data_IF_973612669948
#
_entry.id   IF_973612669948
#
_cell.length_a   1.000
_cell.length_b   1.000
_cell.length_c   1.000
_cell.angle_alpha   90.00
_cell.angle_beta   90.00
_cell.angle_gamma   90.00
#
_symmetry.space_group_name_H-M   'P 1'
#
loop_
_entity.id
_entity.type
_entity.pdbx_description
1 polymer ?
#
# COMPACT_ATOMS: atom_id res chain seq x y z
N UNK A 1 -40.26 7.39 -24.79
CA UNK A 1 -38.86 8.02 -25.87
C UNK A 1 -37.77 6.68 -25.25
N UNK A 2 -37.17 6.31 -26.72
CA UNK A 2 -36.32 4.99 -26.02
C UNK A 2 -34.59 5.70 -26.95
N UNK A 3 -33.48 6.00 -26.32
CA UNK A 3 -32.25 5.66 -26.78
C UNK A 3 -30.93 5.16 -26.26
N UNK A 4 -30.03 5.61 -27.11
CA UNK A 4 -28.85 5.19 -26.64
C UNK A 4 -27.43 5.63 -26.07
N UNK A 5 -26.98 5.50 -25.08
CA UNK A 5 -25.56 6.07 -24.75
C UNK A 5 -24.41 5.69 -24.54
N UNK A 6 -23.24 5.60 -25.00
CA UNK A 6 -22.39 4.63 -25.47
C UNK A 6 -20.71 5.40 -25.15
N UNK A 7 -19.96 4.98 -24.79
CA UNK A 7 -18.37 5.81 -24.60
C UNK A 7 -17.84 6.51 -25.64
N UNK A 8 -18.28 6.70 -27.23
CA UNK A 8 -18.18 7.54 -27.89
C UNK A 8 -18.65 8.51 -27.62
N UNK A 9 -19.67 9.09 -26.36
CA UNK A 9 -20.67 10.18 -26.43
C UNK A 9 -19.87 10.69 -24.97
N UNK A 10 -18.68 10.55 -24.31
CA UNK A 10 -18.32 10.26 -23.20
C UNK A 10 -17.15 12.21 -23.01
N UNK A 11 -18.10 13.26 -22.81
CA UNK A 11 -17.16 14.26 -22.42
C UNK A 11 -16.75 14.47 -21.37
N UNK A 12 -16.32 13.94 -20.35
CA UNK A 12 -15.44 13.91 -19.21
C UNK A 12 -15.88 12.24 -18.51
N UNK A 13 -14.19 12.07 -18.18
CA UNK A 13 -14.22 10.71 -17.63
C UNK A 13 -13.37 10.72 -16.25
N UNK A 14 -13.73 10.34 -14.78
CA UNK A 14 -12.59 10.47 -14.14
C UNK A 14 -12.53 9.00 -13.36
N UNK A 15 -11.26 8.98 -12.90
CA UNK A 15 -10.94 7.61 -12.57
C UNK A 15 -10.93 7.70 -10.71
N UNK A 16 -11.17 7.88 -9.98
CA UNK A 16 -10.48 7.71 -8.70
C UNK A 16 -10.26 5.84 -7.93
N UNK A 17 -9.19 5.93 -7.37
CA UNK A 17 -8.56 4.31 -7.36
C UNK A 17 -7.93 4.33 -6.16
N UNK A 18 -8.72 3.48 -5.43
CA UNK A 18 -8.51 3.16 -3.90
C UNK A 18 -7.51 1.98 -3.72
N UNK A 19 -8.05 0.65 -3.86
CA UNK A 19 -7.39 -0.24 -3.80
C UNK A 19 -7.35 -1.12 -4.69
N UNK A 20 -8.15 -2.15 -4.98
CA UNK A 20 -9.09 -3.32 -6.01
C UNK A 20 -10.23 -2.44 -6.36
N UNK A 21 -10.77 -1.22 -6.29
CA UNK A 21 -12.07 -0.36 -6.36
C UNK A 21 -11.58 0.80 -6.88
N UNK A 22 -12.46 0.95 -8.02
CA UNK A 22 -12.10 2.70 -8.70
C UNK A 22 -13.87 3.21 -8.40
N UNK A 23 -13.51 4.38 -8.25
CA UNK A 23 -14.94 5.29 -8.78
C UNK A 23 -14.86 5.92 -10.10
N UNK A 24 -15.93 5.38 -11.04
CA UNK A 24 -15.90 6.03 -12.19
C UNK A 24 -16.63 7.28 -12.22
N UNK A 25 -16.61 8.56 -12.68
CA UNK A 25 -17.24 9.49 -13.13
C UNK A 25 -17.54 9.76 -14.19
N UNK A 26 -18.39 9.72 -14.76
CA UNK A 26 -18.34 9.92 -16.65
C UNK A 26 -19.86 10.50 -16.49
N UNK A 27 -19.48 11.67 -17.56
CA UNK A 27 -20.42 12.76 -18.12
C UNK A 27 -20.74 11.92 -19.87
N UNK A 28 -22.03 12.00 -20.03
CA UNK A 28 -21.68 11.62 -21.67
C UNK A 28 -23.01 12.85 -22.17
N UNK A 29 -22.87 12.99 -23.29
CA UNK A 29 -24.14 13.99 -24.06
C UNK A 29 -25.17 12.76 -24.58
N UNK A 30 -26.49 12.97 -24.43
CA UNK A 30 -27.50 12.71 -24.42
C UNK A 30 -28.07 13.19 -25.73
N UNK A 31 -28.55 11.97 -26.39
CA UNK A 31 -29.02 12.46 -27.96
C UNK A 31 -30.05 13.03 -27.62
N UNK A 32 -30.53 14.58 -29.02
CA UNK A 32 -31.76 15.60 -28.97
C UNK A 32 -32.76 14.28 -29.16
N UNK A 33 -34.06 14.09 -28.25
CA UNK A 33 -34.84 13.53 -27.93
C UNK A 33 -35.91 14.36 -28.58
N UNK A 34 -36.83 14.21 -29.78
CA UNK A 34 -38.00 14.83 -29.99
C UNK A 34 -39.17 14.93 -28.81
N UNK A 35 -39.72 15.99 -28.52
CA UNK A 35 -40.61 16.14 -27.57
C UNK A 35 -42.16 15.92 -28.53
N UNK A 36 -42.11 14.53 -28.12
CA UNK A 36 -43.37 13.84 -28.66
C UNK A 36 -44.42 13.86 -27.56
N UNK A 37 -44.82 15.04 -26.57
CA UNK A 37 -45.59 14.76 -25.39
C UNK A 37 -45.57 13.87 -24.57
N UNK A 38 -44.68 12.95 -24.38
CA UNK A 38 -44.04 11.60 -23.80
C UNK A 38 -43.28 11.93 -23.04
N UNK A 39 -43.15 12.42 -21.51
CA UNK A 39 -42.50 12.98 -20.72
C UNK A 39 -41.34 11.79 -20.30
N UNK A 40 -41.81 10.75 -20.39
CA UNK A 40 -40.94 9.63 -20.12
C UNK A 40 -39.40 8.91 -21.04
N UNK A 41 -38.76 8.53 -20.73
CA UNK A 41 -37.39 8.47 -21.88
C UNK A 41 -36.95 7.27 -21.21
N UNK A 42 -36.48 6.04 -21.79
CA UNK A 42 -35.84 5.17 -21.50
C UNK A 42 -34.23 5.18 -22.49
N UNK A 43 -33.05 5.25 -21.47
CA UNK A 43 -31.80 5.27 -21.93
C UNK A 43 -31.33 3.91 -21.87
N UNK A 44 -30.66 3.15 -22.78
CA UNK A 44 -29.78 2.11 -22.39
C UNK A 44 -28.10 2.85 -22.66
N UNK A 45 -27.56 2.92 -21.27
CA UNK A 45 -26.37 3.20 -21.02
C UNK A 45 -25.48 2.11 -21.25
N UNK A 46 -24.69 2.20 -21.71
CA UNK A 46 -23.66 1.07 -22.71
C UNK A 46 -22.13 1.25 -22.45
N UNK A 47 -21.26 0.39 -22.36
CA UNK A 47 -19.96 0.22 -22.10
C UNK A 47 -19.48 0.37 -20.82
N UNK A 48 -20.57 0.14 -19.75
CA UNK A 48 -19.89 -0.03 -17.98
C UNK A 48 -19.35 -1.29 -18.05
N UNK A 49 -18.36 -1.20 -16.95
CA UNK A 49 -17.78 -2.24 -16.02
C UNK A 49 -18.51 -3.46 -16.00
N UNK A 50 -17.64 -4.71 -16.39
CA UNK A 50 -18.23 -6.20 -16.04
C UNK A 50 -18.12 -5.99 -14.33
N UNK A 51 -17.66 -5.68 -13.97
CA UNK A 51 -17.40 -5.71 -12.32
C UNK A 51 -18.39 -4.61 -11.56
N UNK A 52 -19.60 -3.66 -12.17
CA UNK A 52 -19.56 -2.42 -11.58
C UNK A 52 -20.57 -3.15 -10.05
N UNK A 53 -20.51 -2.49 -8.64
CA UNK A 53 -21.17 -2.33 -7.80
C UNK A 53 -22.54 -1.60 -8.54
N UNK A 54 -23.70 -2.45 -8.41
CA UNK A 54 -25.66 -1.81 -8.57
C UNK A 54 -25.45 -0.75 -7.73
N UNK A 55 -25.22 -1.28 -6.38
CA UNK A 55 -25.54 -0.69 -4.97
C UNK A 55 -25.03 1.05 -4.95
N UNK A 56 -24.29 0.89 -5.73
CA UNK A 56 -23.15 2.12 -5.91
C UNK A 56 -23.52 3.36 -7.00
N UNK A 57 -24.38 3.14 -7.78
CA UNK A 57 -24.72 4.02 -9.51
C UNK A 57 -25.73 4.90 -8.69
N UNK A 58 -25.00 5.93 -9.26
CA UNK A 58 -25.80 7.20 -9.06
C UNK A 58 -25.83 7.81 -10.54
N UNK A 59 -26.98 8.31 -11.03
CA UNK A 59 -27.12 9.38 -12.14
C UNK A 59 -27.73 10.47 -11.70
N UNK A 60 -27.22 11.44 -13.02
CA UNK A 60 -27.48 12.95 -12.48
C UNK A 60 -28.23 13.32 -14.29
N UNK A 61 -28.63 14.34 -14.60
CA UNK A 61 -29.38 14.65 -15.51
C UNK A 61 -30.34 13.88 -15.84
N UNK A 62 -31.12 12.87 -15.41
CA UNK A 62 -32.44 12.91 -15.34
C UNK A 62 -33.45 12.32 -13.96
N UNK A 63 -34.42 12.58 -14.00
CA UNK A 63 -35.28 11.53 -12.90
C UNK A 63 -35.79 10.25 -12.88
N UNK A 64 -34.50 9.41 -12.80
CA UNK A 64 -34.58 7.90 -13.09
C UNK A 64 -35.68 7.22 -11.67
N UNK A 65 -36.43 6.23 -12.40
CA UNK A 65 -37.71 5.87 -11.38
C UNK A 65 -37.05 3.96 -11.12
N UNK A 66 -36.74 3.69 -12.76
CA UNK A 66 -36.12 2.63 -12.18
C UNK A 66 -34.39 2.21 -12.78
N UNK A 67 -33.68 1.60 -12.56
CA UNK A 67 -32.35 1.16 -13.27
C UNK A 67 -32.46 -0.27 -13.30
N UNK A 68 -32.10 -0.99 -14.97
CA UNK A 68 -32.09 -2.59 -15.07
C UNK A 68 -30.78 -2.57 -15.13
N UNK A 69 -30.06 -3.57 -14.45
CA UNK A 69 -28.27 -4.16 -14.62
C UNK A 69 -28.76 -5.15 -15.82
N UNK A 70 -27.99 -5.21 -16.74
CA UNK A 70 -27.92 -6.21 -17.42
C UNK A 70 -26.62 -6.53 -17.43
N UNK A 71 -26.21 -7.82 -16.64
CA UNK A 71 -24.97 -8.66 -16.78
C UNK A 71 -25.32 -9.27 -17.96
N UNK A 72 -24.05 -10.33 -18.83
CA UNK A 72 -24.43 -11.15 -19.56
C UNK A 72 -25.20 -11.90 -19.39
N UNK A 73 -26.15 -11.97 -20.10
CA UNK A 73 -27.30 -12.75 -20.06
C UNK A 73 -27.72 -14.66 -20.25
N UNK A 74 -26.09 -14.97 -21.69
CA UNK A 74 -25.97 -15.93 -21.38
C UNK A 74 -24.35 -16.00 -21.69
N UNK A 75 -23.98 -17.22 -21.98
CA UNK A 75 -22.49 -17.69 -22.12
C UNK A 75 -22.70 -19.55 -22.75
N UNK A 76 -22.04 -18.81 -23.84
CA UNK A 76 -22.43 -20.34 -24.81
C UNK A 76 -21.88 -21.89 -24.49
N UNK A 77 -20.71 -21.47 -23.38
CA UNK A 77 -19.88 -22.90 -22.61
C UNK A 77 -20.11 -22.95 -21.57
N UNK A 78 -21.29 -22.35 -20.97
CA UNK A 78 -21.39 -22.69 -19.41
C UNK A 78 -22.89 -23.14 -19.21
N UNK A 79 -22.96 -24.80 -19.22
CA UNK A 79 -24.24 -25.47 -19.75
C UNK A 79 -25.38 -25.20 -18.55
N UNK A 80 -24.93 -24.13 -17.21
CA UNK A 80 -25.81 -23.61 -16.50
C UNK A 80 -26.00 -22.17 -16.72
N UNK A 81 -25.83 -22.06 -17.69
CA UNK A 81 -26.81 -20.37 -17.48
C UNK A 81 -27.98 -20.31 -19.21
N UNK A 82 -28.67 -19.83 -19.53
CA UNK A 82 -29.89 -20.03 -19.65
C UNK A 82 -29.40 -19.90 -21.36
N UNK A 83 -30.06 -20.56 -22.56
CA UNK A 83 -29.73 -20.26 -24.04
C UNK A 83 -29.47 -18.69 -24.41
N UNK A 84 -29.14 -18.27 -25.37
CA UNK A 84 -28.83 -17.09 -25.77
C UNK A 84 -29.97 -16.08 -26.52
N UNK A 85 -31.03 -16.95 -26.53
CA UNK A 85 -32.36 -16.80 -27.17
C UNK A 85 -33.37 -16.64 -26.42
N UNK A 86 -33.40 -16.69 -24.73
CA UNK A 86 -34.28 -16.74 -23.75
C UNK A 86 -34.21 -15.25 -23.53
N UNK A 87 -32.60 -14.42 -23.27
CA UNK A 87 -32.65 -13.11 -23.19
C UNK A 87 -33.47 -12.07 -24.05
N UNK A 88 -34.75 -11.77 -23.13
CA UNK A 88 -35.04 -10.59 -23.62
C UNK A 88 -33.63 -9.55 -24.53
N UNK A 89 -33.90 -8.75 -25.35
CA UNK A 89 -32.85 -7.76 -26.33
C UNK A 89 -32.37 -7.13 -25.06
N UNK A 90 -31.09 -7.78 -24.34
CA UNK A 90 -30.40 -7.00 -22.80
C UNK A 90 -29.14 -7.26 -23.52
N UNK A 91 -28.35 -5.98 -23.74
CA UNK A 91 -26.91 -5.94 -24.11
C UNK A 91 -26.08 -6.23 -22.84
N UNK A 92 -25.43 -7.00 -22.75
CA UNK A 92 -24.38 -7.26 -21.42
C UNK A 92 -23.52 -6.18 -21.52
N UNK A 93 -23.47 -6.44 -19.99
CA UNK A 93 -22.96 -4.32 -19.28
C UNK A 93 -23.52 -3.32 -20.09
N UNK A 94 -24.52 -3.19 -19.85
CA UNK A 94 -25.03 -1.87 -19.86
C UNK A 94 -26.45 -2.27 -18.84
N UNK A 95 -27.28 -0.81 -18.39
CA UNK A 95 -27.63 0.06 -17.12
C UNK A 95 -29.37 0.15 -18.04
N UNK A 96 -29.94 -0.62 -18.00
CA UNK A 96 -31.56 0.06 -18.64
C UNK A 96 -31.93 1.72 -17.54
N UNK A 97 -31.81 2.36 -18.08
CA UNK A 97 -32.56 3.44 -17.20
C UNK A 97 -33.52 4.41 -17.52
N UNK A 98 -34.95 3.86 -16.49
CA UNK A 98 -35.93 4.55 -17.08
C UNK A 98 -36.64 5.56 -16.65
N UNK A 99 -36.99 6.83 -16.60
CA UNK A 99 -36.75 8.13 -16.36
C UNK A 99 -37.47 8.99 -16.52
N UNK A 100 -37.78 10.09 -16.39
CA UNK A 100 -38.56 11.23 -16.80
C UNK A 100 -36.89 12.33 -17.86
N UNK A 101 -37.15 12.95 -18.54
CA UNK A 101 -35.88 13.44 -19.29
C UNK A 101 -36.27 15.15 -18.78
N UNK A 102 -35.33 15.65 -18.09
CA UNK A 102 -35.89 17.20 -17.26
C UNK A 102 -34.71 17.89 -18.47
N UNK A 103 -35.22 18.28 -20.01
CA UNK A 103 -34.57 19.19 -20.13
C UNK A 103 -33.00 19.03 -20.62
N UNK A 104 -32.28 17.67 -20.25
CA UNK A 104 -30.92 17.39 -20.05
C UNK A 104 -29.50 17.01 -20.96
N UNK A 105 -29.08 18.18 -21.58
CA UNK A 105 -28.39 17.33 -22.82
C UNK A 105 -27.15 16.97 -22.32
N UNK A 106 -27.31 15.89 -21.18
CA UNK A 106 -25.64 14.66 -20.40
C UNK A 106 -26.35 14.09 -19.29
N UNK A 107 -25.97 13.27 -19.30
CA UNK A 107 -25.91 12.40 -18.22
C UNK A 107 -24.69 12.29 -17.82
N UNK A 108 -24.43 12.23 -15.93
CA UNK A 108 -23.51 11.73 -15.58
C UNK A 108 -23.49 10.76 -14.98
N UNK A 109 -22.74 9.57 -14.77
CA UNK A 109 -23.03 8.10 -14.15
C UNK A 109 -22.31 8.25 -12.86
N UNK A 110 -22.35 7.62 -11.81
CA UNK A 110 -20.82 7.62 -10.80
C UNK A 110 -21.25 6.32 -10.09
N UNK A 111 -19.78 5.48 -10.11
CA UNK A 111 -20.52 4.12 -9.86
C UNK A 111 -18.79 3.76 -9.78
N UNK A 112 -19.29 2.60 -8.52
CA UNK A 112 -17.49 1.84 -7.92
C UNK A 112 -17.89 0.37 -8.98
N UNK A 113 -16.63 -0.09 -9.37
CA UNK A 113 -16.36 -0.77 -10.13
C UNK A 113 -14.64 -1.35 -9.60
N UNK A 114 -15.22 -2.95 -9.45
CA UNK A 114 -13.93 -3.63 -9.09
C UNK A 114 -12.89 -4.28 -10.30
N UNK A 115 -11.82 -4.74 -9.28
CA UNK A 115 -11.02 -5.37 -10.59
C UNK A 115 -10.06 -3.87 -11.46
N UNK A 116 -10.19 -2.90 -10.74
CA UNK A 116 -9.21 -1.46 -10.96
C UNK A 116 -7.96 -1.43 -9.38
N UNK A 117 -6.63 -1.65 -10.00
CA UNK A 117 -5.81 -1.73 -8.76
C UNK A 117 -4.72 -0.70 -9.00
N UNK A 118 -4.61 -0.22 -7.75
CA UNK A 118 -2.98 1.05 -7.95
C UNK A 118 -2.32 0.15 -6.99
N UNK A 119 -1.35 0.80 -6.98
CA UNK A 119 -0.10 0.35 -5.71
C UNK A 119 1.36 1.63 -6.33
N UNK A 120 1.98 1.54 -5.45
CA UNK A 120 3.37 2.29 -5.39
C UNK A 120 4.37 1.28 -5.49
N UNK A 121 5.75 1.27 -6.11
CA UNK A 121 6.48 1.07 -6.25
C UNK A 121 8.03 1.94 -6.38
N UNK A 122 9.11 1.74 -5.48
CA UNK A 122 10.11 2.89 -5.27
C UNK A 122 11.53 1.97 -6.10
N UNK A 123 12.08 2.61 -6.76
CA UNK A 123 13.54 2.26 -7.10
C UNK A 123 14.58 3.51 -6.20
N UNK A 124 15.17 2.84 -5.21
CA UNK A 124 16.28 3.30 -4.14
C UNK A 124 17.51 3.19 -4.96
N UNK A 125 18.05 4.45 -4.98
CA UNK A 125 19.81 3.92 -5.48
C UNK A 125 20.63 4.71 -4.32
N UNK A 126 21.40 3.50 -3.60
CA UNK A 126 22.20 3.63 -2.96
C UNK A 126 23.70 4.22 -2.86
N UNK A 127 23.78 5.46 -2.66
CA UNK A 127 25.32 6.11 -3.08
C UNK A 127 26.09 6.92 -1.60
N UNK A 128 27.00 6.57 -1.31
CA UNK A 128 27.61 6.43 0.14
C UNK A 128 27.22 6.53 0.89
N UNK A 129 26.26 7.87 1.07
CA UNK A 129 26.11 8.67 2.35
C UNK A 129 24.82 9.12 1.72
N UNK A 130 24.00 9.52 0.76
CA UNK A 130 22.85 9.69 0.30
C UNK A 130 22.04 8.48 -0.71
N UNK A 131 20.68 8.92 -0.72
CA UNK A 131 20.13 7.77 -1.59
C UNK A 131 19.24 8.77 -2.85
N UNK A 132 19.21 8.11 -3.86
CA UNK A 132 18.32 8.62 -4.57
C UNK A 132 16.54 7.98 -4.87
N UNK A 133 15.36 8.56 -4.64
CA UNK A 133 14.40 7.90 -4.70
C UNK A 133 13.41 8.33 -6.25
N UNK A 134 13.28 7.00 -6.88
CA UNK A 134 12.26 7.01 -7.97
C UNK A 134 10.84 5.95 -7.51
N UNK A 135 9.98 7.45 -7.33
CA UNK A 135 8.30 6.58 -7.47
C UNK A 135 7.43 5.92 -8.32
N UNK A 136 6.92 5.23 -8.39
CA UNK A 136 6.34 4.99 -9.51
C UNK A 136 4.37 4.60 -9.23
N UNK A 137 3.61 4.94 -9.70
CA UNK A 137 2.06 4.82 -9.37
C UNK A 137 2.04 2.94 -10.55
N UNK A 138 1.57 1.82 -10.09
CA UNK A 138 1.45 1.07 -11.23
C UNK A 138 -0.26 0.42 -11.36
N UNK A 139 -0.96 1.80 -12.41
CA UNK A 139 -2.27 0.98 -12.08
C UNK A 139 -2.50 -0.35 -13.30
N UNK A 140 -3.51 -1.30 -13.09
CA UNK A 140 -4.20 -2.54 -13.48
C UNK A 140 -5.40 -2.26 -13.44
N UNK A 141 -6.20 -2.00 -14.90
CA UNK A 141 -7.26 -1.96 -15.43
C UNK A 141 -7.67 -3.84 -15.46
N UNK A 142 -8.72 -4.58 -14.36
CA UNK A 142 -9.15 -5.79 -15.34
C UNK A 142 -11.03 -5.38 -15.24
N UNK A 143 -11.13 -4.72 -14.97
CA UNK A 143 -12.59 -4.36 -15.11
C UNK A 143 -13.63 -4.78 -16.48
N UNK A 144 -12.79 -5.08 -17.19
CA UNK A 144 -13.56 -5.90 -18.54
C UNK A 144 -13.59 -4.61 -19.50
N UNK A 145 -13.94 -3.10 -19.47
CA UNK A 145 -13.94 -1.99 -20.77
C UNK A 145 -12.58 -1.38 -20.20
N UNK A 146 -12.15 -0.39 -21.49
CA UNK A 146 -11.43 0.25 -21.24
C UNK A 146 -11.96 1.97 -21.19
N UNK A 147 -10.88 2.54 -20.64
CA UNK A 147 -11.29 3.89 -20.41
C UNK A 147 -10.46 4.84 -21.02
N UNK A 148 -10.84 5.67 -21.45
CA UNK A 148 -9.70 6.51 -22.74
C UNK A 148 -10.47 8.13 -22.28
N UNK A 149 -8.89 8.60 -22.33
CA UNK A 149 -9.14 9.98 -21.80
C UNK A 149 -9.12 10.48 -20.75
N UNK A 150 -9.33 9.40 -19.96
CA UNK A 150 -9.47 9.48 -18.40
C UNK A 150 -8.41 10.68 -17.66
N UNK A 151 -9.23 11.65 -16.63
CA UNK A 151 -8.10 12.10 -15.83
C UNK A 151 -8.04 10.78 -14.51
N UNK A 152 -6.78 10.80 -13.50
CA UNK A 152 -6.96 9.70 -12.43
C UNK A 152 -6.50 10.31 -10.89
N UNK A 153 -7.26 9.72 -10.28
CA UNK A 153 -6.41 9.99 -8.88
C UNK A 153 -5.78 8.82 -7.76
N UNK A 154 -5.40 9.11 -7.41
CA UNK A 154 -5.49 7.49 -6.60
C UNK A 154 -5.27 7.72 -5.02
N UNK A 155 -5.65 7.07 -4.38
CA UNK A 155 -6.17 7.16 -2.52
C UNK A 155 -5.26 6.21 -2.04
N UNK A 156 -4.38 6.73 -1.47
CA UNK A 156 -3.45 5.83 -0.06
C UNK A 156 -4.12 6.37 1.37
N UNK A 157 -4.64 4.95 1.81
CA UNK A 157 -4.86 4.52 2.67
C UNK A 157 -6.10 3.37 2.96
N UNK A 158 -6.60 2.79 3.82
CA UNK A 158 -7.43 1.75 3.78
C UNK A 158 -9.07 2.20 4.06
N UNK A 159 -9.46 2.44 2.84
CA UNK A 159 -10.75 2.43 2.70
C UNK A 159 -11.99 1.69 3.44
N UNK A 160 -12.50 2.02 4.42
CA UNK A 160 -13.60 0.86 4.85
C UNK A 160 -14.64 0.89 3.78
N UNK A 161 -14.98 -0.43 2.77
CA UNK A 161 -15.65 -0.86 2.21
C UNK A 161 -16.51 -1.62 2.89
N UNK A 162 -17.85 -1.18 3.37
CA UNK A 162 -19.23 -2.00 3.15
C UNK A 162 -19.29 -3.79 3.06
N UNK A 163 -19.09 -3.75 2.14
CA UNK A 163 -19.45 -5.20 1.49
C UNK A 163 -17.67 -5.91 1.49
N UNK A 164 -17.27 -6.09 2.25
CA UNK A 164 -16.33 -7.41 3.00
C UNK A 164 -16.24 -7.81 3.76
N UNK A 165 -17.52 -7.99 4.12
CA UNK A 165 -17.77 -9.05 5.61
C UNK A 165 -18.60 -9.97 4.91
N UNK A 166 -18.33 -10.61 4.26
CA UNK A 166 -19.02 -12.41 4.18
C UNK A 166 -17.56 -13.41 4.65
N UNK A 167 -16.59 -13.13 4.84
CA UNK A 167 -15.83 -14.17 4.74
C UNK A 167 -14.27 -13.98 6.14
N UNK A 168 -14.63 -13.49 7.14
CA UNK A 168 -13.92 -13.39 8.05
C UNK A 168 -14.66 -14.39 9.36
N UNK A 169 -14.47 -15.24 10.14
CA UNK A 169 -14.70 -15.94 11.53
C UNK A 169 -15.11 -15.00 12.42
N UNK A 170 -15.96 -15.59 12.91
CA UNK A 170 -15.91 -15.10 14.68
C UNK A 170 -14.27 -14.51 15.31
N UNK A 171 -14.19 -13.04 15.53
CA UNK A 171 -12.81 -13.24 16.59
C UNK A 171 -13.06 -11.51 17.18
N UNK A 172 -13.25 -11.68 18.25
CA UNK A 172 -14.11 -9.70 18.56
C UNK A 172 -12.47 -9.36 18.29
N UNK A 173 -12.66 -8.03 17.94
CA UNK A 173 -11.45 -6.99 17.83
C UNK A 173 -11.83 -6.09 18.63
N UNK A 174 -10.80 -5.98 20.06
CA UNK A 174 -10.80 -4.56 20.59
C UNK A 174 -10.40 -3.84 19.69
N UNK A 175 -10.87 -2.77 19.45
CA UNK A 175 -10.42 -1.04 19.46
C UNK A 175 -9.84 -0.43 20.16
N UNK A 176 -8.42 -0.28 19.65
CA UNK A 176 -7.35 0.92 20.19
C UNK A 176 -7.94 1.82 19.61
N UNK A 177 -8.34 3.14 20.49
CA UNK A 177 -8.61 4.49 19.90
C UNK A 177 -7.24 5.14 19.91
N UNK A 178 -6.43 5.70 18.84
CA UNK A 178 -5.80 6.80 18.61
C UNK A 178 -5.70 7.90 18.37
N UNK A 179 -6.38 8.74 19.03
CA UNK A 179 -6.68 10.27 18.58
C UNK A 179 -5.14 11.09 17.92
N UNK A 180 -4.99 11.29 17.30
CA UNK A 180 -4.38 12.90 17.10
C UNK A 180 -4.90 14.08 16.17
N UNK A 181 -4.76 15.28 16.45
CA UNK A 181 -4.97 16.12 15.22
C UNK A 181 -3.93 16.94 15.39
N UNK A 182 -4.04 17.25 13.65
CA UNK A 182 -4.07 18.98 13.09
C UNK A 182 -2.77 18.21 11.63
N UNK A 183 -3.51 19.41 10.66
CA UNK A 183 -3.30 18.61 9.66
C UNK A 183 -1.82 19.71 8.50
N UNK A 184 -1.54 19.25 7.52
CA UNK A 184 -1.55 20.09 6.34
C UNK A 184 -0.67 18.62 5.11
N UNK A 185 -1.33 18.20 4.54
CA UNK A 185 -1.26 17.86 3.05
C UNK A 185 -2.36 17.98 2.53
N UNK A 186 -2.58 18.30 1.12
CA UNK A 186 -4.01 18.81 0.38
C UNK A 186 -5.11 18.07 0.91
N UNK A 187 -5.78 18.93 1.59
CA UNK A 187 -7.00 17.56 2.33
C UNK A 187 -8.09 17.52 1.48
N UNK A 188 -7.74 15.78 0.88
CA UNK A 188 -8.63 15.26 0.25
C UNK A 188 -9.04 14.52 1.24
N UNK A 189 -10.75 14.11 0.90
CA UNK A 189 -12.13 14.20 1.91
C UNK A 189 -11.16 12.67 2.58
N UNK A 190 -11.76 12.93 4.38
CA UNK A 190 -11.77 11.94 5.50
C UNK A 190 -10.17 11.03 5.46
N UNK A 191 -9.15 12.12 5.88
CA UNK A 191 -8.30 11.54 6.32
C UNK A 191 -7.57 10.61 5.81
N UNK A 192 -7.67 10.65 4.24
CA UNK A 192 -6.26 10.07 2.89
C UNK A 192 -5.57 10.75 2.50
N UNK A 193 -4.48 10.57 1.75
CA UNK A 193 -3.70 11.07 1.06
C UNK A 193 -4.49 10.67 -0.67
N UNK A 194 -4.66 11.83 -1.14
CA UNK A 194 -5.10 11.68 -2.93
C UNK A 194 -3.90 12.43 -3.39
N UNK A 195 -3.65 11.24 -4.52
CA UNK A 195 -2.89 11.84 -5.30
C UNK A 195 -3.11 11.50 -6.98
N UNK A 196 -3.20 13.11 -7.23
CA UNK A 196 -3.50 13.41 -8.34
C UNK A 196 -2.68 13.38 -9.52
N UNK A 197 -3.06 12.31 -10.93
CA UNK A 197 -1.54 12.37 -11.62
C UNK A 197 -2.30 12.99 -12.67
N UNK A 198 -0.36 14.03 -12.92
CA UNK A 198 -0.94 14.60 -14.12
C UNK A 198 -1.26 14.30 -15.45
N UNK A 199 -2.02 15.26 -16.14
CA UNK A 199 -2.46 14.57 -17.76
C UNK A 199 -3.68 13.86 -17.53
N UNK A 200 -4.01 13.59 -18.79
CA UNK A 200 -5.39 12.15 -18.94
C UNK A 200 -4.59 11.10 -19.63
N UNK A 201 -4.99 9.88 -19.69
CA UNK A 201 -4.85 8.76 -19.84
C UNK A 201 -5.52 8.03 -20.58
N UNK A 202 -5.15 7.00 -21.32
CA UNK A 202 -6.15 5.84 -21.81
C UNK A 202 -5.69 4.31 -20.61
N UNK A 203 -6.73 4.05 -20.35
CA UNK A 203 -6.63 2.97 -19.34
C UNK A 203 -7.13 1.49 -19.80
N UNK A 204 -6.68 0.98 -20.87
CA UNK A 204 -6.99 -0.18 -21.57
C UNK A 204 -7.27 -1.29 -20.59
N UNK A 205 -8.10 -2.42 -20.78
CA UNK A 205 -8.35 -3.68 -20.47
C UNK A 205 -7.39 -4.35 -20.20
N UNK A 206 -7.35 -5.04 -19.43
CA UNK A 206 -5.60 -6.10 -19.10
C UNK A 206 -4.55 -5.63 -19.35
N UNK A 207 -4.37 -4.22 -19.15
CA UNK A 207 -3.04 -3.61 -19.24
C UNK A 207 -2.66 -2.99 -17.88
N UNK A 208 -1.40 -2.81 -17.48
CA UNK A 208 -0.54 -2.24 -16.72
C UNK A 208 -0.04 -0.92 -17.11
N UNK A 209 -0.28 -0.24 -16.27
CA UNK A 209 0.30 1.32 -16.81
C UNK A 209 0.86 1.81 -15.63
N UNK A 210 2.38 2.26 -15.62
CA UNK A 210 3.06 2.67 -15.05
C UNK A 210 3.41 4.47 -15.27
N UNK A 211 3.32 4.78 -13.93
CA UNK A 211 2.95 6.32 -14.44
C UNK A 211 4.04 7.24 -12.85
N UNK A 212 5.02 7.69 -13.77
CA UNK A 212 6.16 8.31 -12.52
C UNK A 212 5.33 9.44 -11.41
N UNK A 213 5.62 8.93 -10.57
CA UNK A 213 5.05 10.12 -9.37
C UNK A 213 6.46 11.24 -8.64
N UNK A 214 7.11 10.65 -8.39
CA UNK A 214 8.29 11.74 -8.18
C UNK A 214 9.57 10.93 -8.14
N UNK A 215 10.45 12.18 -8.27
CA UNK A 215 11.94 11.99 -8.08
C UNK A 215 12.40 12.33 -7.16
N UNK A 216 13.26 12.16 -6.33
CA UNK A 216 14.25 12.93 -5.25
C UNK A 216 15.47 12.02 -5.16
N UNK A 217 16.69 13.18 -5.02
CA UNK A 217 17.68 13.01 -4.45
C UNK A 217 18.56 13.63 -3.64
N UNK A 218 19.94 13.46 -3.07
CA UNK A 218 20.23 13.96 -1.80
C UNK A 218 20.07 13.88 -0.82
N UNK A 219 19.30 12.32 -0.56
CA UNK A 219 18.65 12.31 0.74
C UNK A 219 19.54 11.59 1.70
N UNK A 220 20.01 12.03 3.20
CA UNK A 220 21.04 11.65 3.90
C UNK A 220 20.22 10.43 4.74
N UNK A 221 21.07 9.23 4.44
CA UNK A 221 20.84 7.88 4.74
C UNK A 221 21.87 7.17 5.62
N UNK A 222 21.21 6.25 6.51
CA UNK A 222 22.25 5.65 7.34
C UNK A 222 21.95 4.28 7.27
N UNK A 223 23.00 3.52 7.35
CA UNK A 223 22.86 1.54 7.22
C UNK A 223 23.10 1.45 9.10
N UNK A 224 22.51 0.33 9.50
CA UNK A 224 22.38 -0.02 10.53
C UNK A 224 22.27 -1.61 10.47
N UNK A 225 23.21 -2.24 11.19
CA UNK A 225 23.35 -3.25 11.21
C UNK A 225 22.76 -4.43 12.63
N UNK A 226 21.46 -5.21 12.06
CA UNK A 226 20.80 -5.46 13.33
C UNK A 226 20.87 -6.67 13.71
N UNK A 227 21.07 -7.59 14.23
CA UNK A 227 20.76 -8.69 14.75
C UNK A 227 19.68 -9.36 15.16
N UNK A 228 18.72 -8.46 15.07
CA UNK A 228 17.66 -8.60 16.07
C UNK A 228 17.40 -9.58 17.87
N UNK A 229 17.41 -10.27 17.70
CA UNK A 229 17.64 -11.41 19.41
C UNK A 229 18.75 -11.96 19.17
N UNK A 230 19.41 -13.00 18.53
CA UNK A 230 20.49 -13.95 18.52
C UNK A 230 20.58 -14.35 16.57
N UNK A 231 20.35 -13.71 16.05
CA UNK A 231 20.87 -13.27 14.64
C UNK A 231 22.29 -13.93 14.08
N UNK A 232 22.60 -15.16 13.17
CA UNK A 232 24.85 -14.93 13.33
C UNK A 232 24.90 -14.11 12.11
N UNK A 233 24.25 -14.01 11.36
CA UNK A 233 24.10 -12.47 10.08
C UNK A 233 23.22 -10.90 10.52
N UNK A 234 23.86 -10.34 10.31
CA UNK A 234 23.09 -9.10 10.64
C UNK A 234 22.10 -8.49 9.83
N UNK A 235 20.77 -8.12 9.87
CA UNK A 235 19.87 -7.73 8.75
C UNK A 235 20.86 -6.05 8.13
N UNK A 236 20.48 -5.91 7.08
CA UNK A 236 21.00 -4.30 6.76
C UNK A 236 20.40 -3.61 6.85
N UNK A 237 19.93 -2.77 7.35
CA UNK A 237 18.76 -1.83 7.60
C UNK A 237 18.97 -0.38 6.66
N UNK A 238 18.30 0.09 6.16
CA UNK A 238 18.09 1.58 5.70
C UNK A 238 17.74 2.40 6.32
N UNK A 239 17.90 3.52 6.83
CA UNK A 239 17.42 4.68 7.48
C UNK A 239 17.59 5.76 7.21
N UNK A 240 16.36 6.85 6.86
CA UNK A 240 16.11 8.10 6.21
C UNK A 240 15.09 8.47 7.08
N UNK A 241 14.90 10.00 7.59
CA UNK A 241 14.21 11.14 7.50
C UNK A 241 13.36 11.72 6.42
N UNK A 242 11.68 11.16 6.51
CA UNK A 242 11.22 11.51 5.06
C UNK A 242 10.79 13.25 6.11
N UNK A 243 11.48 14.27 6.24
CA UNK A 243 11.26 15.93 5.96
C UNK A 243 12.07 16.10 4.52
N UNK A 244 11.44 17.51 5.07
CA UNK A 244 11.99 19.03 4.01
C UNK A 244 13.43 19.07 3.77
N UNK A 245 13.65 18.95 4.83
CA UNK A 245 15.61 19.40 5.33
C UNK A 245 15.80 18.30 4.35
N UNK A 246 15.66 16.70 4.61
CA UNK A 246 16.09 16.22 4.23
C UNK A 246 16.17 15.76 2.36
N UNK A 247 15.56 16.40 2.05
CA UNK A 247 15.35 16.82 0.47
C UNK A 247 14.28 15.82 0.02
N UNK A 248 13.17 14.53 0.70
CA UNK A 248 11.90 14.37 0.48
C UNK A 248 10.39 15.01 0.81
N UNK A 249 10.27 15.14 2.25
CA UNK A 249 8.91 16.05 2.62
C UNK A 249 7.94 15.61 2.19
N UNK A 250 7.75 14.27 1.84
CA UNK A 250 6.24 14.10 0.75
C UNK A 250 5.84 12.80 1.65
N UNK A 251 4.65 12.71 1.41
CA UNK A 251 3.76 11.40 2.22
C UNK A 251 4.43 10.20 1.21
N UNK A 252 4.13 9.15 1.58
CA UNK A 252 4.83 8.18 0.87
C UNK A 252 4.22 6.97 1.12
N UNK A 253 3.11 6.59 -0.31
CA UNK A 253 1.93 5.50 -0.38
C UNK A 253 2.88 4.26 0.35
N UNK A 254 2.45 3.29 0.65
CA UNK A 254 2.47 1.76 1.11
C UNK A 254 3.00 1.10 -0.63
N UNK A 255 4.14 0.51 -0.61
CA UNK A 255 4.72 -0.02 -1.68
C UNK A 255 5.44 -1.04 -1.94
N UNK A 256 6.36 -1.67 -2.89
CA UNK A 256 7.41 -2.20 -2.96
C UNK A 256 8.87 -1.45 -3.36
N UNK A 257 10.02 -2.11 -2.49
CA UNK A 257 11.29 -1.04 -2.72
C UNK A 257 11.94 -2.67 -3.89
N UNK A 258 12.62 -1.88 -4.41
CA UNK A 258 14.05 -2.28 -5.25
C UNK A 258 15.50 -1.34 -4.94
N UNK A 259 16.38 -1.61 -3.99
CA UNK A 259 17.37 -1.12 -3.62
C UNK A 259 18.75 -1.85 -4.44
N UNK A 260 19.51 -0.33 -5.28
CA UNK A 260 20.74 -0.35 -6.19
C UNK A 260 21.69 0.26 -5.63
N UNK A 261 22.78 -0.35 -5.52
CA UNK A 261 24.17 0.65 -5.91
C UNK A 261 24.45 0.79 -6.63
N UNK A 262 26.14 1.76 -7.04
CA UNK A 262 26.58 2.18 -8.12
C UNK A 262 27.79 1.33 -8.12
N UNK A 263 28.27 0.30 -8.57
CA UNK A 263 29.66 -0.09 -8.51
C UNK A 263 29.90 -0.71 -9.97
N UNK A 264 31.69 0.04 -9.85
CA UNK A 264 32.42 0.15 -11.56
C UNK A 264 31.49 0.63 -12.29
N UNK A 265 30.96 1.98 -12.42
CA UNK A 265 29.79 2.48 -13.21
C UNK A 265 28.37 1.71 -13.32
N UNK A 266 28.12 1.08 -13.31
CA UNK A 266 26.58 -0.61 -13.23
C UNK A 266 25.97 0.15 -11.81
N UNK A 267 24.42 -0.13 -12.30
CA UNK A 267 23.84 -0.12 -11.45
C UNK A 267 23.50 -2.11 -10.57
N UNK A 268 24.23 -2.74 -9.68
CA UNK A 268 23.60 -3.70 -9.08
C UNK A 268 22.64 -3.89 -7.79
N UNK A 269 21.91 -5.04 -8.37
CA UNK A 269 21.03 -5.27 -7.33
C UNK A 269 21.38 -5.59 -5.50
N UNK A 270 20.56 -4.46 -4.87
CA UNK A 270 21.35 -5.25 -3.39
C UNK A 270 20.35 -5.38 -2.42
N UNK A 271 19.09 -5.41 -2.97
CA UNK A 271 17.90 -6.01 -1.93
C UNK A 271 16.52 -5.77 -2.48
N UNK A 272 15.41 -6.19 -2.22
CA UNK A 272 13.79 -6.02 -2.37
C UNK A 272 13.58 -5.68 -0.84
N UNK A 273 12.47 -5.12 -0.80
CA UNK A 273 11.85 -4.61 0.64
C UNK A 273 10.25 -4.13 1.02
N UNK A 274 9.48 -3.78 1.30
CA UNK A 274 8.26 -3.12 1.70
C UNK A 274 8.11 -1.86 2.20
N UNK A 275 7.55 -1.03 2.23
CA UNK A 275 7.06 -0.22 3.17
C UNK A 275 5.24 -0.15 2.95
N UNK A 276 4.96 0.62 4.61
CA UNK A 276 3.50 0.62 4.57
C UNK A 276 3.34 2.21 4.31
N UNK A 277 2.39 2.96 4.28
CA UNK A 277 2.26 4.73 4.47
C UNK A 277 2.92 5.29 5.30
N UNK A 278 3.30 5.97 5.06
CA UNK A 278 4.81 6.85 5.51
C UNK A 278 4.28 8.10 5.72
N UNK A 279 3.55 9.04 6.72
CA UNK A 279 3.64 10.70 6.58
C UNK A 279 4.64 11.24 6.32
N UNK A 280 4.64 12.73 6.37
CA UNK A 280 5.49 13.24 6.11
C UNK A 280 6.15 13.90 7.85
N UNK A 281 7.29 13.85 7.56
CA UNK A 281 7.95 14.22 8.72
C UNK A 281 7.91 13.09 9.78
N UNK A 282 8.40 11.49 9.34
CA UNK A 282 8.59 10.26 9.99
C UNK A 282 9.52 9.43 9.11
N UNK A 283 10.71 8.68 10.24
CA UNK A 283 11.27 7.79 9.88
C UNK A 283 11.13 6.91 8.82
N UNK A 284 11.75 6.60 7.50
CA UNK A 284 11.51 5.00 6.65
C UNK A 284 12.75 4.08 7.43
N UNK A 285 12.60 3.10 7.43
CA UNK A 285 13.09 1.94 7.82
C UNK A 285 12.55 0.61 7.05
N UNK A 286 14.15 0.48 6.66
CA UNK A 286 13.57 -1.17 5.94
C UNK A 286 15.04 -2.26 5.49
N UNK A 287 14.60 -2.93 5.43
CA UNK A 287 15.90 -4.26 5.08
C UNK A 287 16.13 -4.48 4.07
N UNK A 288 17.51 -4.75 3.50
CA UNK A 288 17.59 -5.00 2.39
C UNK A 288 18.12 -6.41 2.52
N UNK A 289 18.46 -7.04 2.96
CA UNK A 289 19.54 -7.94 3.15
C UNK A 289 19.95 -8.32 4.03
N UNK A 290 20.76 -9.75 4.48
CA UNK A 290 21.73 -10.07 5.17
C UNK A 290 23.03 -9.77 5.46
N UNK A 291 24.11 -8.80 6.29
CA UNK A 291 25.43 -9.10 5.63
C UNK A 291 26.44 -10.12 6.34
N UNK A 292 27.02 -10.50 5.36
CA UNK A 292 27.87 -11.78 5.34
C UNK A 292 29.24 -11.77 6.25
N UNK A 293 29.99 -10.26 6.13
CA UNK A 293 31.14 -9.74 6.57
C UNK A 293 30.85 -9.22 8.46
N UNK A 294 29.54 -9.30 8.59
CA UNK A 294 29.19 -8.51 10.05
C UNK A 294 28.53 -9.70 10.77
N UNK A 295 29.03 -10.12 11.84
CA UNK A 295 28.62 -11.89 12.26
C UNK A 295 27.97 -11.35 14.00
N UNK A 296 27.57 -12.32 14.31
CA UNK A 296 27.36 -12.50 15.93
C UNK A 296 27.66 -14.04 17.26
N UNK A 297 28.22 -13.98 17.70
CA UNK A 297 27.96 -15.34 18.20
C UNK A 297 27.53 -15.14 19.64
N UNK A 298 26.64 -15.82 19.99
CA UNK A 298 25.76 -15.62 21.37
C UNK A 298 26.17 -17.08 22.41
N UNK A 299 26.89 -16.97 23.27
CA UNK A 299 27.01 -18.11 24.53
C UNK A 299 26.67 -17.79 25.81
N UNK A 300 26.16 -19.23 25.90
CA UNK A 300 25.39 -18.88 27.64
C UNK A 300 26.58 -19.21 28.43
N UNK A 301 27.38 -18.04 29.32
CA UNK A 301 28.47 -18.33 29.99
C UNK A 301 28.61 -18.74 31.20
N UNK A 302 27.09 -18.36 31.83
CA UNK A 302 26.48 -18.91 33.30
C UNK A 302 25.26 -18.86 33.18
N UNK A 303 24.84 -19.98 33.74
CA UNK A 303 23.32 -20.53 34.04
C UNK A 303 22.97 -21.49 35.78
N UNK A 304 22.39 -20.16 36.43
CA UNK A 304 22.26 -21.12 38.14
C UNK A 304 20.24 -20.69 38.29
N UNK A 305 20.01 -22.17 38.33
CA UNK A 305 18.56 -21.85 38.39
C UNK A 305 18.41 -22.03 40.77
N UNK A 306 17.51 -20.35 40.91
CA UNK A 306 17.20 -20.36 42.36
C UNK A 306 15.15 -21.40 41.92
N UNK A 307 14.57 -20.76 43.37
CA UNK A 307 13.84 -20.97 44.01
C UNK A 307 12.77 -20.16 43.18
N UNK A 308 13.13 -18.81 43.39
CA UNK A 308 12.35 -17.53 42.39
C UNK A 308 12.76 -16.69 41.61
N UNK A 309 13.65 -17.36 41.00
CA UNK A 309 14.73 -16.54 39.25
C UNK A 309 16.03 -17.62 39.31
N UNK A 310 16.09 -17.20 37.86
CA UNK A 310 16.92 -17.95 36.74
C UNK A 310 18.08 -16.74 36.83
N UNK A 311 19.45 -16.89 37.65
CA UNK A 311 20.38 -16.20 36.34
C UNK A 311 21.26 -16.33 35.48
N UNK A 312 21.57 -15.71 34.55
CA UNK A 312 21.73 -16.08 33.53
C UNK A 312 23.11 -14.96 33.23
N UNK A 313 24.39 -15.33 32.38
CA UNK A 313 24.90 -14.69 32.11
C UNK A 313 25.22 -15.55 30.84
N UNK A 314 25.20 -14.34 29.63
CA UNK A 314 25.44 -14.32 28.26
C UNK A 314 26.63 -13.23 27.93
N UNK A 315 27.60 -13.92 27.08
CA UNK A 315 28.56 -13.30 25.99
C UNK A 315 28.31 -13.48 24.51
N UNK A 316 28.58 -12.40 24.09
CA UNK A 316 28.09 -11.97 22.48
C UNK A 316 29.55 -11.23 21.90
N UNK A 317 30.02 -12.29 21.03
CA UNK A 317 30.94 -11.88 20.38
C UNK A 317 30.70 -11.55 18.67
N UNK A 318 30.31 -10.43 18.81
CA UNK A 318 30.55 -9.57 17.42
C UNK A 318 31.62 -9.30 16.91
N UNK A 319 31.47 -9.39 15.27
CA UNK A 319 32.66 -9.37 14.34
C UNK A 319 32.46 -8.38 13.11
N UNK A 320 33.31 -7.84 13.01
CA UNK A 320 33.02 -6.70 11.38
C UNK A 320 34.57 -7.15 10.96
N UNK A 321 34.58 -7.95 9.72
CA UNK A 321 35.46 -8.17 8.61
C UNK A 321 35.39 -7.02 7.38
N UNK A 322 34.44 -6.24 7.81
CA UNK A 322 34.73 -4.84 6.26
C UNK A 322 35.43 -4.13 6.86
N UNK A 323 36.22 -3.53 5.77
CA UNK A 323 36.94 -2.28 5.48
C UNK A 323 36.60 -1.35 6.09
N UNK A 324 35.06 -0.75 6.41
CA UNK A 324 34.52 0.50 7.27
C UNK A 324 34.43 0.06 8.50
N UNK A 325 33.92 1.33 9.65
CA UNK A 325 33.23 1.00 10.79
C UNK A 325 31.62 0.94 10.16
N UNK A 326 31.07 0.36 11.31
CA UNK A 326 29.61 0.22 11.02
C UNK A 326 29.05 0.45 12.11
N UNK A 327 27.40 0.63 12.08
CA UNK A 327 26.65 0.59 13.47
C UNK A 327 25.72 -0.69 13.52
N UNK A 328 26.05 -1.38 14.89
CA UNK A 328 25.23 -2.60 15.26
C UNK A 328 24.48 -1.91 16.05
N UNK A 329 23.34 -3.24 16.25
CA UNK A 329 22.49 -3.15 17.21
C UNK A 329 22.16 -5.06 17.52
N UNK A 330 22.34 -5.36 18.65
CA UNK A 330 21.97 -6.50 19.30
C UNK A 330 21.02 -6.76 20.17
N UNK A 331 19.60 -7.41 20.57
CA UNK A 331 19.03 -7.49 21.73
C UNK A 331 19.20 -8.60 22.59
N UNK A 332 19.46 -9.35 23.62
CA UNK A 332 19.10 -10.06 23.89
C UNK A 332 17.50 -10.53 24.75
N UNK A 333 17.13 -11.59 24.14
CA UNK A 333 15.60 -11.91 23.89
C UNK A 333 15.15 -12.75 25.75
N UNK A 334 14.28 -11.63 26.27
CA UNK A 334 14.17 -11.73 28.30
C UNK A 334 12.85 -11.72 27.73
N UNK A 335 12.20 -12.74 27.84
CA UNK A 335 10.68 -12.80 27.40
C UNK A 335 9.87 -13.11 29.17
N UNK A 336 10.73 -12.85 29.77
CA UNK A 336 10.16 -12.65 31.75
C UNK A 336 10.52 -11.53 32.17
N UNK A 337 10.03 -11.23 33.21
CA UNK A 337 10.20 -9.60 33.84
C UNK A 337 11.87 -10.13 34.62
N UNK A 338 12.58 -9.48 34.42
CA UNK A 338 13.97 -9.52 34.42
C UNK A 338 14.63 -8.47 35.36
N UNK A 339 15.59 -8.33 35.79
CA UNK A 339 16.56 -7.25 36.17
C UNK A 339 18.25 -7.63 35.85
N UNK A 340 18.89 -6.11 35.40
CA UNK A 340 20.43 -6.65 34.87
C UNK A 340 21.09 -6.24 36.11
N UNK A 341 21.78 -7.53 36.50
CA UNK A 341 23.12 -7.42 37.63
C UNK A 341 23.76 -6.81 36.94
N UNK A 342 24.44 -6.84 35.66
CA UNK A 342 25.76 -6.61 34.87
C UNK A 342 25.60 -6.07 33.78
N UNK A 343 26.36 -5.57 33.12
CA UNK A 343 26.07 -5.22 31.85
C UNK A 343 27.56 -4.82 31.42
N UNK A 344 28.57 -5.13 30.59
CA UNK A 344 29.62 -4.44 29.81
C UNK A 344 29.24 -2.67 29.28
N UNK A 345 28.31 -2.64 28.54
CA UNK A 345 28.26 -1.95 27.52
C UNK A 345 26.81 -1.29 27.99
N UNK A 346 26.61 0.21 27.73
CA UNK A 346 25.30 0.93 28.02
C UNK A 346 24.16 0.08 27.13
N UNK A 347 23.04 -0.31 27.55
CA UNK A 347 21.60 -0.35 26.63
C UNK A 347 20.47 0.38 27.12
N UNK A 348 19.58 0.10 25.90
CA UNK A 348 18.52 0.67 26.33
C UNK A 348 17.48 -0.55 25.89
N UNK A 349 16.38 -0.33 26.12
CA UNK A 349 15.47 -1.62 26.48
C UNK A 349 14.25 -1.18 24.50
N UNK A 350 14.10 -2.37 23.87
CA UNK A 350 13.49 -2.55 22.86
C UNK A 350 11.88 -1.92 23.04
N UNK A 351 10.70 -2.23 22.31
CA UNK A 351 9.35 -2.18 22.86
C UNK A 351 9.00 -3.08 23.62
N UNK A 352 9.58 -4.39 23.49
CA UNK A 352 8.88 -5.89 24.62
C UNK A 352 9.56 -5.44 25.43
N UNK A 353 10.39 -4.67 26.00
CA UNK A 353 11.65 -4.71 27.84
C UNK A 353 12.65 -5.44 27.33
N UNK A 354 13.26 -5.81 25.57
CA UNK A 354 14.58 -6.50 25.67
C UNK A 354 15.90 -5.86 25.83
N UNK A 355 16.36 -5.97 26.69
CA UNK A 355 17.90 -5.06 26.38
C UNK A 355 18.57 -5.04 25.61
N UNK A 356 18.89 -3.64 24.56
CA UNK A 356 19.37 -3.37 23.15
C UNK A 356 20.52 -3.07 23.20
N UNK A 357 21.75 -3.41 23.02
CA UNK A 357 23.43 -2.39 22.92
C UNK A 357 23.41 -2.19 20.81
N UNK A 358 23.82 -0.73 21.43
CA UNK A 358 24.03 -0.14 20.42
C UNK A 358 25.23 0.18 20.32
N UNK A 359 26.13 0.25 19.05
CA UNK A 359 27.80 0.23 19.54
C UNK A 359 28.14 1.02 17.88
N UNK A 360 29.35 1.94 17.59
CA UNK A 360 29.77 1.20 16.06
C UNK A 360 30.71 0.95 16.21
N UNK A 361 31.17 -0.02 15.46
CA UNK A 361 32.08 -1.08 15.56
C UNK A 361 33.20 -0.73 13.99
N UNK A 362 34.56 -0.67 14.79
CA UNK A 362 35.55 -0.12 13.64
C UNK A 362 36.00 -1.06 12.37
N UNK A 363 36.72 -0.97 11.12
CA UNK A 363 36.78 -1.73 10.40
C UNK A 363 37.77 -3.07 10.62
N UNK A 364 37.13 -4.06 10.60
CA UNK A 364 38.73 -5.44 10.58
C UNK A 364 38.72 -5.37 12.19
N UNK A 365 37.42 -5.22 12.98
CA UNK A 365 37.16 -5.47 14.29
C UNK A 365 36.27 -6.35 15.01
N UNK A 366 36.31 -6.95 16.50
CA UNK A 366 35.51 -7.31 16.97
C UNK A 366 35.31 -6.73 18.48
N UNK A 367 34.09 -6.80 18.67
CA UNK A 367 33.81 -6.48 19.92
C UNK A 367 32.60 -7.79 20.95
N UNK A 368 33.18 -7.44 22.30
CA UNK A 368 32.37 -8.70 23.19
C UNK A 368 31.41 -7.76 24.20
N UNK A 369 30.78 -8.11 24.30
CA UNK A 369 29.40 -7.63 25.02
C UNK A 369 29.21 -8.89 26.09
N UNK A 370 29.42 -8.66 27.25
CA UNK A 370 28.92 -9.35 28.63
C UNK A 370 27.52 -8.28 29.36
N UNK A 371 26.56 -9.55 29.38
CA UNK A 371 25.11 -9.30 30.66
C UNK A 371 25.24 -10.41 31.47
N UNK A 372 25.06 -9.99 32.49
CA UNK A 372 24.19 -10.87 33.28
C UNK A 372 22.83 -10.58 33.92
N UNK A 373 22.17 -11.07 33.88
CA UNK A 373 20.44 -10.73 34.38
C UNK A 373 19.90 -11.88 35.04
N UNK A 374 18.63 -11.56 36.01
CA UNK A 374 18.05 -12.28 36.42
C UNK A 374 16.66 -12.23 35.84
N UNK A 375 15.72 -13.40 36.05
CA UNK A 375 14.44 -13.08 35.79
C UNK A 375 13.68 -13.98 36.37
N UNK A 376 12.30 -13.76 36.46
CA UNK A 376 11.74 -14.61 37.21
C UNK A 376 11.25 -15.72 37.01
N UNK A 377 11.21 -17.00 37.46
CA UNK A 377 10.52 -18.18 37.38
C UNK A 377 9.11 -17.94 37.84
N UNK A 378 8.19 -17.25 37.16
CA UNK A 378 7.24 -17.66 37.75
C UNK A 378 6.56 -18.46 36.98
N UNK A 379 6.16 -20.16 38.12
CA UNK A 379 5.25 -21.46 37.75
C UNK A 379 4.37 -20.95 36.92
N UNK A 380 4.27 -21.46 35.70
CA UNK A 380 3.40 -21.75 34.67
C UNK A 380 2.59 -22.73 34.89
#
# INVERSE_FOLDING_TARGET
MYGKSTSAQTTNLSLTVYNNIALINETRDLPRYKSDSNPYVSIEYFDISKYIDETSVIITGMDDFIMIFNYLCCNDKNPNLSPCDTCENLIPNSILIKGNNIDSKEIKTYYLTDNIRWSSSYTIILDEKTLEIHCWFNLINKSGIDYNNATLKVIAGDVNLAYKNLYISNAPIQATKLESSTPIADIGIADYYIYTVPDKYNFLNNTLKRIKNFYKNGIVYSKLYDFGYDSINANIIIKFQNTTENNLGIPLPSGNINSFTRFDGNLEFVGGSSIKDIPKDREVSYIIGKAFDVTSQRKIINYQKYSDYILKEVHYIITNTKNEAINIKICEPIYAPWEMTFATDRYETDKNGNPCFQTTLGPNSEKEIILSYKYDVKSS
#
